data_IF_111690765280
#
_entry.id   IF_111690765280
#
_cell.length_a   1.000
_cell.length_b   1.000
_cell.length_c   1.000
_cell.angle_alpha   90.00
_cell.angle_beta   90.00
_cell.angle_gamma   90.00
#
_symmetry.space_group_name_H-M   'P 1'
#
loop_
_entity.id
_entity.type
_entity.pdbx_description
1 polymer ?
#
# COMPACT_ATOMS: atom_id res chain seq x y z
N UNK A 1 -2.85 4.52 -2.28
CA UNK A 1 -4.17 4.83 -1.96
C UNK A 1 -4.71 4.04 -1.34
N UNK A 2 -6.35 4.19 -1.08
CA UNK A 2 -7.42 3.52 -0.76
C UNK A 2 -8.22 3.37 0.29
N UNK A 3 -8.49 2.39 1.06
CA UNK A 3 -8.45 2.19 2.48
C UNK A 3 -7.77 2.69 3.24
N UNK A 4 -8.15 3.23 4.51
CA UNK A 4 -7.39 3.82 5.45
C UNK A 4 -5.90 4.32 4.81
N UNK A 5 -6.27 4.88 3.93
CA UNK A 5 -4.73 5.75 3.41
C UNK A 5 -4.86 7.60 3.81
N UNK A 6 -6.28 7.34 4.06
CA UNK A 6 -5.84 9.15 4.86
C UNK A 6 -5.69 9.27 6.09
N UNK A 7 -5.66 7.98 6.87
CA UNK A 7 -5.44 8.17 8.18
C UNK A 7 -4.24 8.81 8.43
N UNK A 8 -3.35 8.39 7.67
CA UNK A 8 -1.87 9.47 7.57
C UNK A 8 -1.82 10.58 7.81
N UNK A 9 -2.90 11.31 7.42
CA UNK A 9 -3.49 12.65 7.11
C UNK A 9 -4.30 13.16 8.82
N UNK A 10 -5.04 12.51 8.96
CA UNK A 10 -6.06 12.54 9.72
C UNK A 10 -5.21 12.64 11.07
N UNK A 11 -4.39 11.70 11.80
CA UNK A 11 -3.98 11.42 12.62
C UNK A 11 -3.21 12.86 12.91
N UNK A 12 -3.06 13.67 14.01
CA UNK A 12 -2.53 14.86 14.29
C UNK A 12 -1.25 14.51 14.64
N UNK A 13 -0.18 15.43 14.86
CA UNK A 13 1.66 15.72 15.31
C UNK A 13 1.31 14.96 16.50
N UNK A 14 0.10 15.87 17.18
CA UNK A 14 0.50 15.83 19.11
C UNK A 14 -0.62 14.24 19.09
N UNK A 15 -1.44 13.71 18.65
CA UNK A 15 -1.90 12.28 18.93
C UNK A 15 -0.69 11.38 18.06
N UNK A 16 0.17 11.81 17.34
CA UNK A 16 0.88 10.73 17.14
C UNK A 16 2.03 10.63 18.16
N UNK A 17 2.79 11.31 18.53
CA UNK A 17 3.74 11.70 19.38
C UNK A 17 3.11 10.97 20.92
N UNK A 18 1.94 11.14 21.30
CA UNK A 18 1.06 10.72 22.82
C UNK A 18 1.06 9.06 22.50
N UNK A 19 -0.07 8.73 21.61
CA UNK A 19 0.18 7.70 21.35
C UNK A 19 0.58 6.16 20.40
N UNK A 20 1.64 6.91 19.75
CA UNK A 20 2.17 6.18 18.69
C UNK A 20 1.85 5.54 17.33
N UNK A 21 2.25 4.08 17.27
CA UNK A 21 1.04 3.66 15.92
C UNK A 21 -0.22 3.27 16.88
N UNK A 22 -0.35 3.08 18.68
CA UNK A 22 -1.65 2.94 17.93
C UNK A 22 -2.89 3.91 18.05
N UNK A 23 -2.38 5.10 17.65
CA UNK A 23 -3.41 6.37 17.10
C UNK A 23 -3.89 5.89 16.07
N UNK A 24 -3.25 5.45 14.96
CA UNK A 24 -3.33 4.67 13.91
C UNK A 24 -4.68 3.63 13.54
N UNK A 25 -4.46 2.78 14.94
CA UNK A 25 -5.27 1.55 14.90
C UNK A 25 -6.36 2.22 15.53
N UNK A 26 -6.64 2.86 16.40
CA UNK A 26 -7.52 3.47 17.06
C UNK A 26 -8.45 4.33 16.09
N UNK A 27 -7.94 5.34 14.91
CA UNK A 27 -8.65 5.65 13.81
C UNK A 27 -8.79 5.02 12.87
N UNK A 28 -8.65 3.87 12.37
CA UNK A 28 -8.87 2.73 11.51
C UNK A 28 -9.97 2.16 12.12
N UNK A 29 -9.64 1.86 13.45
CA UNK A 29 -11.63 1.00 13.64
C UNK A 29 -12.34 2.13 13.79
N UNK A 30 -12.42 3.43 13.94
CA UNK A 30 -14.07 4.13 14.12
C UNK A 30 -14.10 4.67 12.26
N UNK A 31 -13.02 4.53 11.70
CA UNK A 31 -13.61 4.64 10.24
C UNK A 31 -14.26 3.36 9.80
N UNK A 32 -13.69 2.29 10.23
CA UNK A 32 -13.61 0.65 9.81
C UNK A 32 -15.23 0.59 8.82
N UNK A 33 -16.11 0.69 9.31
CA UNK A 33 -17.48 0.50 9.04
C UNK A 33 -17.99 1.42 7.65
N UNK A 34 -17.47 2.64 7.29
CA UNK A 34 -17.08 3.47 6.24
C UNK A 34 -16.13 3.53 5.09
N UNK A 35 -14.73 2.63 5.44
CA UNK A 35 -13.84 2.15 4.63
C UNK A 35 -14.44 1.09 3.91
N UNK A 36 -15.32 -0.21 4.82
CA UNK A 36 -15.73 -1.14 3.92
C UNK A 36 -16.68 -0.46 2.84
N UNK A 37 -17.20 0.20 2.77
CA UNK A 37 -18.01 0.89 1.59
C UNK A 37 -17.05 1.26 0.44
N UNK A 38 -15.92 1.92 0.69
CA UNK A 38 -14.94 1.92 -0.53
C UNK A 38 -14.63 0.85 -1.48
N UNK A 39 -15.18 0.90 -2.67
CA UNK A 39 -14.57 0.15 -4.05
C UNK A 39 -13.68 0.76 -4.79
N UNK A 40 -12.88 0.43 -4.64
CA UNK A 40 -11.52 1.41 -5.79
C UNK A 40 -11.99 0.13 -6.94
N UNK A 41 -12.58 0.41 -8.55
CA UNK A 41 -12.08 -0.11 -9.40
C UNK A 41 -10.76 0.53 -10.23
N UNK A 42 -10.05 -0.69 -10.08
CA UNK A 42 -8.81 -0.17 -10.55
C UNK A 42 -8.18 -0.81 -11.89
N UNK A 43 -8.10 0.16 -13.41
CA UNK A 43 -7.47 -0.48 -14.17
C UNK A 43 -5.77 -0.11 -13.91
N UNK A 44 -5.09 -1.33 -14.01
CA UNK A 44 -3.61 -1.09 -14.05
C UNK A 44 -2.61 -1.47 -14.92
N UNK A 45 -1.73 -0.97 -15.16
CA UNK A 45 -1.10 -1.57 -16.37
C UNK A 45 0.55 -1.73 -15.80
N UNK A 46 1.45 -2.69 -15.61
CA UNK A 46 2.55 -2.95 -15.59
C UNK A 46 3.37 -3.43 -16.38
N UNK A 47 4.33 -2.88 -16.44
CA UNK A 47 5.15 -2.54 -18.01
C UNK A 47 4.57 -2.90 -19.28
N UNK A 48 3.97 -4.04 -19.83
CA UNK A 48 3.04 -4.34 -20.47
C UNK A 48 2.15 -5.68 -21.19
N UNK A 49 1.85 -5.36 -19.73
CA UNK A 49 0.40 -6.46 -19.25
C UNK A 49 -0.54 -5.32 -18.35
N UNK A 50 -2.01 -5.17 -18.79
CA UNK A 50 -2.77 -4.61 -17.86
C UNK A 50 -3.92 -5.54 -17.50
N UNK A 51 -4.42 -5.53 -16.05
CA UNK A 51 -5.56 -5.95 -15.19
C UNK A 51 -6.42 -4.92 -14.62
N UNK A 52 -7.57 -4.76 -14.79
CA UNK A 52 -8.23 -4.58 -14.01
C UNK A 52 -8.60 -5.34 -12.60
N UNK A 53 -9.08 -4.49 -11.19
CA UNK A 53 -9.05 -5.18 -9.83
C UNK A 53 -10.06 -4.45 -9.24
N UNK A 54 -10.88 -4.70 -8.92
CA UNK A 54 -11.87 -4.49 -7.07
C UNK A 54 -10.69 -4.38 -5.33
N UNK A 55 -10.85 -3.73 -5.90
CA UNK A 55 -9.71 -3.17 -4.32
C UNK A 55 -10.37 -2.51 -2.79
N UNK A 56 -9.90 -2.65 -2.06
CA UNK A 56 -9.93 -1.74 -0.71
C UNK A 56 -8.48 -1.37 -1.09
N UNK A 57 -7.76 -1.16 -1.28
CA UNK A 57 -6.07 -0.68 -0.56
C UNK A 57 -5.04 -1.14 -1.83
N UNK A 58 -4.55 -0.44 -2.44
CA UNK A 58 -3.11 -0.54 -3.15
C UNK A 58 -2.15 0.04 -2.64
N UNK A 59 -0.82 -0.89 -2.35
CA UNK A 59 0.82 -0.29 -2.81
C UNK A 59 1.78 -0.04 -3.16
N UNK A 60 2.43 1.05 -3.83
CA UNK A 60 3.47 0.78 -4.57
C UNK A 60 4.52 0.68 -3.67
N UNK A 61 5.58 -0.03 -3.53
CA UNK A 61 6.69 0.38 -2.85
C UNK A 61 8.13 -0.08 -3.39
N UNK A 62 9.14 -0.62 -2.72
CA UNK A 62 10.32 -0.88 -3.64
C UNK A 62 11.20 -2.01 -1.75
N UNK A 63 10.56 -1.83 -1.01
CA UNK A 63 10.57 -2.20 -0.07
C UNK A 63 9.84 -3.17 1.00
N UNK A 64 10.19 -4.15 1.98
CA UNK A 64 9.29 -4.56 2.25
C UNK A 64 9.02 -3.81 3.77
N UNK A 65 9.01 -3.34 3.49
CA UNK A 65 8.58 -1.76 4.81
C UNK A 65 7.34 -0.97 4.27
N UNK A 66 6.18 -0.65 4.82
CA UNK A 66 5.65 0.21 4.33
C UNK A 66 4.64 0.90 5.82
N UNK A 67 5.01 2.00 5.93
CA UNK A 67 3.81 2.68 7.32
C UNK A 67 4.58 2.03 8.30
N UNK A 68 5.61 1.57 8.62
CA UNK A 68 6.01 0.98 9.94
C UNK A 68 5.49 -0.24 9.94
N UNK A 69 4.92 -0.71 9.23
CA UNK A 69 4.49 -2.42 8.95
C UNK A 69 5.76 -3.32 8.04
N UNK A 70 6.38 -4.14 8.93
CA UNK A 70 7.12 -5.15 8.46
C UNK A 70 6.94 -6.07 7.67
N UNK A 71 7.33 -6.75 6.45
CA UNK A 71 6.85 -7.73 5.69
C UNK A 71 5.79 -7.45 4.94
N UNK A 72 5.39 -6.69 4.84
CA UNK A 72 4.01 -6.45 3.69
C UNK A 72 4.25 -7.09 2.52
N UNK A 73 5.52 -7.05 2.26
CA UNK A 73 6.06 -7.66 0.67
C UNK A 73 7.24 -7.99 1.16
N UNK A 74 7.39 -9.24 1.24
CA UNK A 74 8.34 -9.93 1.89
C UNK A 74 9.41 -10.34 1.04
N UNK A 75 9.48 -9.69 0.03
CA UNK A 75 9.72 -10.32 -1.74
C UNK A 75 10.92 -9.14 -2.37
N UNK A 76 10.33 -7.50 -1.81
CA UNK A 76 10.62 -6.05 -2.02
C UNK A 76 12.53 -6.30 -1.76
N UNK A 77 13.04 -5.88 -3.04
CA UNK A 77 14.60 -5.91 -2.68
C UNK A 77 14.83 -4.41 -3.81
N UNK A 78 15.29 -3.45 -3.05
CA UNK A 78 15.46 -2.04 -2.91
C UNK A 78 16.68 -2.14 -4.13
N UNK A 79 17.03 -3.32 -4.57
CA UNK A 79 18.17 -3.31 -5.83
C UNK A 79 18.07 -4.05 -6.81
N UNK A 80 16.88 -4.58 -7.19
CA UNK A 80 16.24 -5.24 -8.10
C UNK A 80 15.75 -4.15 -9.45
N UNK A 81 15.53 -2.91 -9.10
CA UNK A 81 15.17 -1.92 -9.91
C UNK A 81 13.99 -2.04 -10.41
N UNK A 82 12.91 -2.71 -9.75
CA UNK A 82 11.14 -3.01 -9.87
C UNK A 82 10.73 -2.00 -8.74
N UNK A 83 9.48 -1.56 -9.13
CA UNK A 83 8.54 -1.21 -8.01
C UNK A 83 7.29 -2.70 -7.63
N UNK A 84 7.08 -3.00 -6.48
CA UNK A 84 6.54 -3.86 -5.68
C UNK A 84 5.18 -3.13 -5.88
N UNK A 85 4.11 -3.47 -6.45
CA UNK A 85 2.44 -2.97 -6.14
C UNK A 85 2.24 -4.60 -5.80
N UNK A 86 1.22 -4.08 -4.47
CA UNK A 86 0.35 -5.10 -3.76
C UNK A 86 -1.09 -4.23 -3.77
N UNK A 87 -1.90 -5.16 -3.75
CA UNK A 87 -3.68 -4.32 -3.64
C UNK A 87 -4.46 -5.66 -2.84
N UNK A 88 -4.99 -5.10 -1.71
CA UNK A 88 -6.24 -5.85 -1.53
C UNK A 88 -6.94 -5.95 -1.93
N UNK A 89 -7.45 -7.36 -2.63
CA UNK A 89 -9.09 -7.34 -3.19
C UNK A 89 -9.94 -7.26 -2.38
N UNK A 90 -10.99 -6.76 -2.71
CA UNK A 90 -12.32 -6.46 -2.20
C UNK A 90 -12.65 -8.13 -1.83
N UNK A 91 -13.08 -8.21 -1.05
CA UNK A 91 -13.12 -9.92 0.16
C UNK A 91 -14.81 -9.34 1.18
N UNK A 92 -14.66 -10.39 1.58
CA UNK A 92 -15.83 -10.28 2.93
C UNK A 92 -14.97 -10.35 4.30
N UNK A 93 -15.74 -9.66 5.21
CA UNK A 93 -15.28 -8.98 6.28
C UNK A 93 -14.63 -9.95 6.92
N UNK A 94 -14.87 -11.19 6.83
CA UNK A 94 -14.53 -12.65 7.36
C UNK A 94 -13.00 -13.02 6.61
N UNK A 95 -12.91 -12.76 5.33
CA UNK A 95 -11.71 -12.99 4.73
C UNK A 95 -10.64 -11.94 4.98
N UNK A 96 -11.34 -10.69 5.09
CA UNK A 96 -10.60 -9.95 5.60
C UNK A 96 -9.86 -9.42 6.87
N UNK A 97 -10.46 -10.01 7.84
CA UNK A 97 -10.12 -10.54 8.91
C UNK A 97 -9.20 -11.91 9.36
N UNK A 98 -9.50 -12.45 8.11
CA UNK A 98 -8.64 -14.01 8.05
C UNK A 98 -6.80 -13.35 7.54
N UNK A 99 -7.25 -12.41 6.74
CA UNK A 99 -6.08 -11.76 5.89
C UNK A 99 -5.20 -11.18 6.91
N UNK A 100 -5.72 -10.13 7.09
CA UNK A 100 -4.90 -9.90 8.80
C UNK A 100 -4.18 -10.88 9.76
N UNK A 101 -4.99 -11.57 9.82
CA UNK A 101 -4.04 -12.67 10.77
C UNK A 101 -3.16 -13.62 9.91
N UNK A 102 -3.32 -13.61 8.59
CA UNK A 102 -2.58 -14.13 7.94
C UNK A 102 -1.25 -13.31 7.99
N UNK A 103 -1.09 -12.06 7.95
CA UNK A 103 -0.19 -11.12 7.73
C UNK A 103 0.64 -11.09 8.96
N UNK A 104 -0.08 -11.51 10.26
CA UNK A 104 0.48 -11.39 11.73
C UNK A 104 1.20 -13.14 11.23
N UNK A 105 0.81 -14.10 10.63
CA UNK A 105 1.56 -14.94 10.54
C UNK A 105 2.95 -15.13 9.23
N UNK A 106 2.80 -14.21 8.57
CA UNK A 106 3.66 -14.04 7.69
C UNK A 106 3.38 -15.16 6.63
N UNK A 107 1.97 -15.26 6.36
CA UNK A 107 1.10 -16.15 5.64
C UNK A 107 0.63 -15.30 4.39
N UNK A 108 0.22 -13.92 4.24
CA UNK A 108 -0.73 -13.49 3.93
C UNK A 108 -0.23 -13.40 2.21
N UNK A 109 0.84 -13.15 1.86
CA UNK A 109 1.70 -13.29 0.17
C UNK A 109 0.72 -14.35 -0.18
N UNK A 110 -0.12 -15.25 0.04
CA UNK A 110 -0.65 -16.98 -0.29
C UNK A 110 -1.87 -16.43 -0.30
N UNK A 111 -2.53 -15.35 -0.23
CA UNK A 111 -3.83 -15.04 0.29
C UNK A 111 -4.52 -14.82 -1.65
N UNK A 112 -5.62 -15.47 -1.59
CA UNK A 112 -6.23 -15.18 -2.88
C UNK A 112 -7.13 -13.76 -3.24
N UNK A 113 -6.42 -13.13 -1.61
CA UNK A 113 -7.26 -11.91 -1.99
C UNK A 113 -5.97 -10.88 -2.19
N UNK A 114 -5.19 -11.01 -2.08
CA UNK A 114 -3.72 -10.77 -2.56
C UNK A 114 -3.09 -10.42 -3.83
N UNK A 115 -3.06 -9.97 -4.77
CA UNK A 115 -2.79 -9.12 -5.47
C UNK A 115 -1.57 -9.12 -5.69
N UNK A 116 0.08 -9.21 -6.34
CA UNK A 116 0.94 -8.81 -6.11
C UNK A 116 1.98 -9.13 -7.48
N UNK A 117 2.54 -7.86 -7.88
CA UNK A 117 2.77 -7.66 -8.90
C UNK A 117 4.37 -6.91 -9.55
N UNK A 118 5.15 -7.10 -9.98
CA UNK A 118 6.15 -6.43 -9.60
C UNK A 118 6.64 -5.53 -11.64
N UNK A 119 6.70 -4.61 -11.01
CA UNK A 119 7.34 -4.10 -12.99
C UNK A 119 8.66 -2.71 -12.44
N UNK A 120 9.28 -2.67 -13.84
CA UNK A 120 10.14 -1.09 -13.80
C UNK A 120 8.86 0.41 -13.95
N UNK A 121 7.71 0.02 -14.67
CA UNK A 121 6.70 1.36 -15.28
C UNK A 121 5.13 0.42 -14.87
N UNK A 122 4.66 1.66 -13.67
CA UNK A 122 3.14 1.07 -13.15
C UNK A 122 2.50 2.31 -13.49
N UNK A 123 1.50 2.14 -14.05
CA UNK A 123 0.10 2.85 -14.20
C UNK A 123 -1.42 3.00 -13.76
N UNK A 124 -1.73 3.58 -13.00
CA UNK A 124 -2.82 3.26 -12.29
C UNK A 124 -3.93 4.27 -12.49
N UNK A 125 -5.39 4.29 -12.90
CA UNK A 125 -6.38 4.79 -12.66
C UNK A 125 -7.48 4.31 -12.15
N UNK A 126 -8.36 4.98 -11.99
CA UNK A 126 -9.39 5.03 -11.16
C UNK A 126 -10.35 5.74 -11.68
N UNK A 127 -11.96 5.59 -11.38
CA UNK A 127 -13.18 5.87 -11.56
C UNK A 127 -13.44 7.13 -10.48
N UNK A 128 -12.50 6.98 -9.45
CA UNK A 128 -12.81 7.99 -8.47
C UNK A 128 -11.34 8.95 -8.17
N UNK A 129 -11.67 10.11 -7.44
CA UNK A 129 -10.65 10.77 -7.32
C UNK A 129 -10.47 10.21 -6.11
N UNK A 130 -8.98 10.43 -6.40
CA UNK A 130 -8.40 9.60 -5.28
C UNK A 130 -6.88 10.24 -4.82
N UNK A 131 -6.57 10.98 -3.87
CA UNK A 131 -5.44 11.21 -3.21
C UNK A 131 -4.12 10.61 -3.10
N UNK A 132 -3.29 10.16 -3.19
CA UNK A 132 -1.97 9.58 -2.73
C UNK A 132 -1.19 9.89 -1.41
N UNK A 133 -1.48 9.19 -0.93
CA UNK A 133 -0.28 8.82 0.23
C UNK A 133 1.31 8.66 -0.08
N UNK A 134 2.19 9.70 0.07
CA UNK A 134 3.14 9.80 -0.85
C UNK A 134 4.42 9.77 0.79
N UNK A 135 5.17 8.51 1.30
CA UNK A 135 5.87 8.66 2.65
C UNK A 135 5.06 9.25 3.43
N UNK A 136 3.96 9.07 3.63
CA UNK A 136 3.11 9.38 5.04
C UNK A 136 2.90 11.32 4.81
N UNK A 137 2.59 12.20 3.12
CA UNK A 137 2.24 12.72 2.89
C UNK A 137 1.48 12.94 2.03
N UNK A 138 1.17 13.95 2.01
CA UNK A 138 -0.24 14.32 1.23
C UNK A 138 0.16 14.33 -0.50
N UNK A 139 -0.32 13.49 -1.46
CA UNK A 139 0.70 13.72 -2.80
C UNK A 139 -0.23 13.30 -3.48
N UNK A 140 -0.12 13.19 -4.89
CA UNK A 140 -1.00 13.62 -6.26
C UNK A 140 -2.24 12.86 -6.05
N UNK A 141 -3.16 13.06 -7.23
CA UNK A 141 -4.50 12.16 -7.12
C UNK A 141 -4.06 11.25 -8.72
N UNK A 142 -4.92 10.58 -8.34
CA UNK A 142 -4.74 9.19 -9.58
C UNK A 142 -5.67 10.39 -11.19
N UNK A 143 -5.49 9.87 -12.10
CA UNK A 143 -3.76 8.87 -12.49
C UNK A 143 -2.51 9.23 -11.88
N UNK A 144 -2.22 8.01 -11.80
CA UNK A 144 -0.76 8.12 -11.62
C UNK A 144 0.08 7.29 -12.81
N UNK A 145 1.99 7.96 -12.68
CA UNK A 145 2.37 7.10 -13.21
C UNK A 145 3.49 7.07 -12.88
N UNK A 146 4.05 6.20 -12.60
CA UNK A 146 5.04 5.73 -11.47
C UNK A 146 6.62 4.59 -12.08
N UNK A 147 7.45 5.09 -12.46
CA UNK A 147 8.47 4.29 -12.78
C UNK A 147 10.05 4.23 -12.18
N UNK A 148 10.87 3.05 -12.11
CA UNK A 148 12.17 3.14 -11.30
C UNK A 148 13.10 3.94 -11.56
N UNK A 149 14.17 4.65 -11.23
CA UNK A 149 15.21 5.28 -11.38
C UNK A 149 16.23 4.54 -11.21
N UNK A 150 16.62 3.16 -11.41
CA UNK A 150 17.75 2.60 -11.12
C UNK A 150 18.85 3.08 -10.74
N UNK A 151 19.69 2.78 -9.57
CA UNK A 151 21.18 3.13 -9.03
C UNK A 151 20.91 4.88 -9.02
N UNK A 152 19.82 5.95 -8.60
CA UNK A 152 19.56 7.14 -8.53
C UNK A 152 20.07 7.86 -7.46
N UNK A 153 19.88 7.34 -6.52
CA UNK A 153 20.57 7.45 -5.15
C UNK A 153 22.15 6.57 -4.70
N UNK A 154 23.13 6.90 -4.38
CA UNK A 154 24.01 6.40 -4.05
C UNK A 154 24.52 6.80 -2.27
N UNK A 155 24.25 5.88 -1.26
CA UNK A 155 24.29 5.78 0.07
C UNK A 155 25.54 5.87 0.49
N UNK A 156 25.72 6.06 1.27
CA UNK A 156 27.55 6.19 2.29
C UNK A 156 26.62 5.12 2.94
N UNK A 157 27.80 4.08 3.11
CA UNK A 157 27.12 3.00 4.88
C UNK A 157 28.59 2.99 5.24
N UNK A 158 28.72 2.93 6.66
CA UNK A 158 30.44 2.48 7.39
C UNK A 158 30.63 0.90 6.69
N UNK A 159 31.83 0.59 6.33
CA UNK A 159 32.86 -0.27 6.26
C UNK A 159 32.61 -1.22 7.49
N UNK A 160 31.95 -2.30 7.56
CA UNK A 160 32.00 -3.04 8.82
C UNK A 160 33.38 -3.95 8.53
#
# INVERSE_FOLDING_TARGET
>A
AGMFSDISFVVSKEEKKKFGPLAYYFKGMTQLPQQLSTNLHLNVTVDDESFEEDAYIFAITNTNRVGGFDGIIPFADINDGKLDLVIVKRCSVTDLIALIKDYRFGKHDKSPFIHYVQGQHIHITCDQDLTMDIDGEEGTHLPIDVHTLQKSIQLLVPLK
#
